data_IF_527844059590
#
_entry.id   IF_527844059590
#
_cell.length_a   1.000
_cell.length_b   1.000
_cell.length_c   1.000
_cell.angle_alpha   90.00
_cell.angle_beta   90.00
_cell.angle_gamma   90.00
#
_symmetry.space_group_name_H-M   'P 1'
#
loop_
_entity.id
_entity.type
_entity.pdbx_description
1 polymer ?
#
# COMPACT_ATOMS: atom_id res chain seq x y z
N UNK A 1 1.46 -4.73 16.00
CA UNK A 1 0.36 -4.23 16.78
C UNK A 1 0.14 -3.06 16.14
N UNK A 2 1.10 -2.29 16.32
CA UNK A 2 0.65 -0.83 16.13
C UNK A 2 -0.64 -0.71 14.62
N UNK A 3 0.25 -1.47 13.35
CA UNK A 3 -0.23 -1.62 12.37
C UNK A 3 -1.44 -1.88 12.04
N UNK A 4 -2.10 -3.30 12.72
CA UNK A 4 -3.53 -3.89 12.64
C UNK A 4 -4.00 -3.03 13.31
N UNK A 5 -3.72 -2.17 14.71
CA UNK A 5 -4.30 -1.27 14.85
C UNK A 5 -5.05 -0.28 14.21
N UNK A 6 -4.27 0.66 13.58
CA UNK A 6 -4.08 1.25 12.49
C UNK A 6 -5.43 1.40 11.79
N UNK A 7 -4.35 0.09 11.25
CA UNK A 7 -6.10 -0.42 9.64
C UNK A 7 -7.35 -1.02 10.40
N UNK A 8 -7.37 -1.16 11.28
CA UNK A 8 -9.01 -1.93 12.34
C UNK A 8 -9.68 -0.92 12.37
N UNK A 9 -8.83 0.80 12.77
CA UNK A 9 -9.21 1.86 12.86
C UNK A 9 -9.73 2.18 11.51
N UNK A 10 -9.04 2.38 10.82
CA UNK A 10 -9.41 3.00 9.39
C UNK A 10 -10.47 2.34 8.72
N UNK A 11 -10.43 1.37 8.88
CA UNK A 11 -11.58 0.37 8.46
C UNK A 11 -12.96 0.43 8.87
N UNK A 12 -12.50 1.05 10.46
CA UNK A 12 -13.91 1.02 11.07
C UNK A 12 -14.68 2.46 10.65
N UNK A 13 -13.38 3.37 10.52
CA UNK A 13 -13.88 4.72 10.43
C UNK A 13 -14.57 4.89 9.10
N UNK A 14 -14.11 4.30 7.84
CA UNK A 14 -14.63 4.13 6.71
C UNK A 14 -15.70 3.32 6.29
N UNK A 15 -16.01 2.53 7.54
CA UNK A 15 -16.67 1.51 6.71
C UNK A 15 -18.35 2.00 7.87
N UNK A 16 -17.85 2.53 8.51
CA UNK A 16 -19.04 3.08 9.75
C UNK A 16 -19.70 3.75 10.53
N UNK A 17 -18.16 4.92 9.72
CA UNK A 17 -19.20 6.84 9.84
C UNK A 17 -19.66 7.52 8.72
N UNK A 18 -20.56 8.13 8.53
CA UNK A 18 -21.02 8.92 7.49
C UNK A 18 -20.09 9.53 6.75
N UNK A 19 -19.17 9.73 7.43
CA UNK A 19 -17.77 10.66 6.72
C UNK A 19 -17.23 9.28 5.82
N UNK A 20 -17.26 8.25 6.06
CA UNK A 20 -16.85 7.18 5.15
C UNK A 20 -17.47 6.96 4.23
N UNK A 21 -18.93 6.98 4.27
CA UNK A 21 -19.81 6.53 3.54
C UNK A 21 -19.82 7.78 2.62
N UNK A 22 -19.66 9.14 2.97
CA UNK A 22 -19.57 10.36 2.32
C UNK A 22 -18.50 9.92 1.00
N UNK A 23 -17.70 9.46 1.90
CA UNK A 23 -15.76 9.21 1.12
C UNK A 23 -16.80 8.10 -0.30
N UNK A 24 -17.11 7.16 0.21
CA UNK A 24 -17.53 5.82 -1.00
C UNK A 24 -18.32 5.93 -1.88
N UNK A 25 -19.65 7.35 -1.80
CA UNK A 25 -20.12 8.10 -2.54
C UNK A 25 -19.84 8.80 -3.49
N UNK A 26 -18.73 9.74 -3.39
CA UNK A 26 -17.34 10.51 -4.20
C UNK A 26 -16.83 9.82 -4.53
N UNK A 27 -16.41 8.97 -4.40
CA UNK A 27 -15.08 8.24 -5.18
C UNK A 27 -15.39 6.94 -6.11
N UNK A 28 -17.34 6.85 -6.10
CA UNK A 28 -18.22 5.76 -7.20
C UNK A 28 -18.90 6.86 -8.13
N UNK A 29 -19.33 8.09 -7.88
CA UNK A 29 -19.90 9.21 -8.54
C UNK A 29 -19.52 10.50 -7.76
N UNK A 30 -18.75 11.50 -8.63
CA UNK A 30 -18.74 12.97 -7.94
C UNK A 30 -19.94 13.64 -8.28
N UNK A 31 -20.70 13.68 -9.67
CA UNK A 31 -21.76 14.81 -9.78
C UNK A 31 -23.00 14.19 -9.42
N UNK A 32 -23.41 13.18 -8.99
CA UNK A 32 -24.27 12.42 -8.48
C UNK A 32 -24.78 12.76 -6.60
N UNK A 33 -23.14 12.66 -6.40
CA UNK A 33 -22.96 13.00 -4.60
C UNK A 33 -23.48 14.63 -4.24
N UNK A 34 -22.39 14.86 -5.39
CA UNK A 34 -23.25 17.17 -5.13
C UNK A 34 -24.75 17.32 -5.19
N UNK A 35 -25.26 16.34 -6.31
CA UNK A 35 -26.19 16.80 -6.26
C UNK A 35 -26.97 16.20 -4.80
N UNK A 36 -26.73 15.53 -4.48
CA UNK A 36 -27.19 14.50 -3.17
C UNK A 36 -26.81 15.58 -1.88
N UNK A 37 -25.90 16.77 -2.28
CA UNK A 37 -25.90 17.75 -1.32
C UNK A 37 -24.39 17.48 -0.04
N UNK A 38 -23.77 16.28 -0.85
CA UNK A 38 -22.79 16.33 -0.39
C UNK A 38 -21.89 17.23 -0.42
N UNK A 39 -20.57 17.79 0.39
CA UNK A 39 -19.85 19.05 0.53
C UNK A 39 -18.84 17.90 0.28
N UNK A 40 -18.34 17.76 -1.08
CA UNK A 40 -17.17 17.64 -1.83
C UNK A 40 -15.62 17.74 -1.41
N UNK A 41 -15.85 19.15 -1.42
CA UNK A 41 -14.72 19.94 -0.81
C UNK A 41 -13.75 19.19 0.82
N UNK A 42 -15.03 18.92 1.43
CA UNK A 42 -14.86 18.72 2.73
C UNK A 42 -14.70 17.23 3.42
N UNK A 43 -15.13 16.52 2.02
CA UNK A 43 -14.99 14.92 2.04
C UNK A 43 -13.34 14.76 1.40
N UNK A 44 -12.93 15.63 0.81
CA UNK A 44 -11.99 15.36 0.19
C UNK A 44 -10.03 15.83 1.26
N UNK A 45 -10.85 17.22 1.68
CA UNK A 45 -10.05 17.66 2.67
C UNK A 45 -9.74 16.53 4.02
N UNK A 46 -10.89 15.90 4.16
CA UNK A 46 -10.71 14.66 5.66
C UNK A 46 -9.86 13.54 5.15
N UNK A 47 -10.35 12.96 3.77
CA UNK A 47 -9.71 12.49 3.09
C UNK A 47 -8.22 12.27 3.35
N UNK A 48 -7.39 13.88 2.51
CA UNK A 48 -6.22 14.28 2.92
C UNK A 48 -5.42 14.18 4.24
N UNK A 49 -6.18 14.29 5.21
CA UNK A 49 -5.81 14.38 6.59
C UNK A 49 -5.64 13.28 6.89
N UNK A 50 -6.49 12.22 7.38
CA UNK A 50 -6.73 10.90 7.51
C UNK A 50 -5.05 10.66 6.25
N UNK A 51 -5.15 10.42 5.34
CA UNK A 51 -3.70 10.04 4.48
C UNK A 51 -2.50 10.34 4.76
N UNK A 52 -2.18 11.72 5.18
CA UNK A 52 -1.29 12.09 6.06
C UNK A 52 -1.08 11.88 7.37
N UNK A 53 -1.95 12.12 8.30
CA UNK A 53 -1.82 11.05 9.57
C UNK A 53 -0.78 9.49 9.03
N UNK A 54 -1.54 8.90 8.52
CA UNK A 54 -1.14 7.63 8.47
C UNK A 54 0.17 7.82 7.60
N UNK A 55 0.31 8.34 6.72
CA UNK A 55 1.71 8.16 6.50
C UNK A 55 2.63 8.87 7.19
N UNK A 56 2.30 9.93 8.08
CA UNK A 56 3.22 10.53 9.47
C UNK A 56 3.77 9.66 10.11
N UNK A 57 2.50 8.02 10.85
CA UNK A 57 2.60 7.04 11.69
C UNK A 57 3.72 6.17 10.70
N UNK A 58 3.33 5.90 9.88
CA UNK A 58 4.29 5.10 8.83
C UNK A 58 5.75 5.33 8.48
N UNK A 59 5.65 6.98 8.31
CA UNK A 59 7.32 7.34 7.87
C UNK A 59 7.95 7.58 9.67
N UNK A 60 7.48 7.49 10.98
CA UNK A 60 7.90 7.16 12.26
C UNK A 60 8.47 5.62 12.43
N UNK A 61 7.51 4.68 12.28
CA UNK A 61 7.99 3.42 12.30
C UNK A 61 8.61 3.04 10.91
N UNK A 62 8.80 3.51 10.15
CA UNK A 62 10.13 3.49 9.15
C UNK A 62 11.31 3.94 9.35
N UNK A 63 11.87 5.01 9.92
CA UNK A 63 12.82 5.47 10.87
C UNK A 63 13.24 5.46 12.11
N UNK A 64 12.70 4.36 12.79
CA UNK A 64 12.83 3.82 14.00
C UNK A 64 13.72 2.29 13.38
N UNK A 65 13.52 1.70 12.24
CA UNK A 65 14.05 0.51 11.53
C UNK A 65 15.52 1.30 10.91
N UNK A 66 15.25 2.16 10.23
CA UNK A 66 16.45 2.73 9.18
C UNK A 66 16.37 4.44 9.58
N UNK A 67 17.92 4.67 11.03
CA UNK A 67 17.58 5.49 11.19
C UNK A 67 18.68 7.04 10.17
N UNK A 68 19.35 6.21 9.39
CA UNK A 68 19.66 7.31 8.21
C UNK A 68 18.37 7.95 7.58
N UNK A 69 18.26 9.54 7.61
CA UNK A 69 17.22 10.50 6.98
C UNK A 69 18.43 10.93 5.95
N UNK A 70 17.97 10.72 4.73
CA UNK A 70 18.30 11.58 3.87
C UNK A 70 17.10 12.15 2.61
N UNK A 71 17.34 13.35 2.09
CA UNK A 71 15.96 13.78 1.35
C UNK A 71 15.32 12.88 0.54
N UNK A 72 15.70 12.34 -0.40
CA UNK A 72 15.19 10.92 -0.98
C UNK A 72 15.00 9.78 -0.28
N UNK A 73 14.83 9.46 1.50
CA UNK A 73 14.48 8.30 1.64
C UNK A 73 13.09 7.87 1.67
N UNK A 74 12.07 8.58 1.37
CA UNK A 74 10.99 8.49 1.13
C UNK A 74 10.43 8.20 -0.43
N UNK A 75 11.16 8.12 -1.28
CA UNK A 75 10.79 7.83 -3.00
C UNK A 75 10.59 6.32 -2.89
N UNK A 76 11.69 5.14 -2.22
CA UNK A 76 11.49 3.99 -2.59
C UNK A 76 10.20 3.16 -1.27
N UNK A 77 9.94 3.52 -0.53
CA UNK A 77 8.74 3.40 0.69
C UNK A 77 7.56 3.58 -0.18
N UNK A 78 7.61 5.06 -0.37
CA UNK A 78 6.23 5.89 -1.72
C UNK A 78 5.57 4.20 -2.49
N UNK A 79 7.32 4.62 -3.47
CA UNK A 79 6.48 3.89 -4.84
C UNK A 79 6.39 2.16 -4.40
N UNK A 80 6.74 1.66 -3.13
CA UNK A 80 6.58 0.29 -2.82
C UNK A 80 5.07 0.17 -2.16
N UNK A 81 4.40 1.32 -1.73
CA UNK A 81 3.01 1.34 -0.89
C UNK A 81 2.30 1.67 -2.11
N UNK A 82 3.06 2.15 -3.52
CA UNK A 82 2.08 2.18 -4.58
C UNK A 82 1.96 0.82 -5.41
N UNK A 83 2.86 0.79 -5.41
CA UNK A 83 2.90 -1.36 -6.06
C UNK A 83 1.85 -2.37 -5.23
N UNK A 84 1.96 -1.94 -3.58
CA UNK A 84 1.30 -2.46 -3.03
C UNK A 84 -0.36 -2.62 -2.90
N UNK A 85 -0.68 -0.94 -2.84
CA UNK A 85 -1.89 -0.96 -3.37
C UNK A 85 -2.70 -1.19 -4.91
N UNK A 86 -1.63 -0.97 -5.95
CA UNK A 86 -2.09 -1.75 -7.02
C UNK A 86 -2.26 -3.33 -7.11
N UNK A 87 -1.35 -4.13 -6.41
CA UNK A 87 -1.16 -5.30 -6.39
C UNK A 87 -2.21 -6.01 -5.27
N UNK A 88 -3.06 -4.99 -4.21
CA UNK A 88 -3.94 -5.58 -3.56
C UNK A 88 -5.19 -5.41 -4.32
N UNK A 89 -5.00 -4.52 -5.44
CA UNK A 89 -6.49 -4.16 -6.25
C UNK A 89 -7.17 -2.78 -5.73
N UNK A 90 -7.46 -1.65 -6.73
CA UNK A 90 -7.33 -0.32 -6.18
C UNK A 90 -8.59 -0.27 -6.19
N UNK A 91 -9.09 0.86 -4.53
CA UNK A 91 -10.75 0.56 -4.38
C UNK A 91 -10.68 -0.69 -3.49
N UNK A 92 -9.60 -1.15 -3.12
CA UNK A 92 -10.10 -2.22 -1.52
C UNK A 92 -8.77 -1.98 -0.40
N UNK A 93 -9.41 -0.91 0.26
CA UNK A 93 -8.72 -0.88 1.47
C UNK A 93 -7.87 -2.47 2.51
N UNK A 94 -8.49 -3.42 2.42
CA UNK A 94 -8.61 -4.81 3.02
C UNK A 94 -7.37 -5.43 1.98
N UNK A 95 -7.61 -5.12 0.60
CA UNK A 95 -6.65 -5.89 -0.87
C UNK A 95 -5.65 -4.93 -0.17
N UNK A 96 -5.33 -3.36 -0.33
CA UNK A 96 -3.99 -3.08 -0.20
C UNK A 96 -3.30 -3.24 0.74
N UNK A 97 -3.52 -3.53 1.98
CA UNK A 97 -2.71 -3.90 2.76
C UNK A 97 -2.65 -5.22 3.22
N UNK A 98 -3.67 -6.04 2.51
CA UNK A 98 -2.89 -7.73 2.29
C UNK A 98 -2.29 -8.02 1.13
N UNK A 99 -1.83 -6.98 0.55
CA UNK A 99 -0.63 -6.62 -0.92
C UNK A 99 0.36 -6.27 -0.35
N UNK A 100 0.64 -4.92 0.61
CA UNK A 100 1.36 -4.74 1.50
C UNK A 100 2.33 -5.77 1.99
N UNK A 101 1.44 -6.75 3.02
CA UNK A 101 1.76 -7.81 3.78
C UNK A 101 2.89 -8.55 2.91
N UNK A 102 1.99 -8.94 2.20
CA UNK A 102 2.91 -10.12 0.94
C UNK A 102 3.73 -9.28 0.15
N UNK A 103 4.35 -8.41 -0.45
CA UNK A 103 5.22 -7.66 -1.14
C UNK A 103 6.29 -7.61 0.60
N UNK A 104 6.04 -7.73 1.39
CA UNK A 104 6.98 -7.33 2.45
C UNK A 104 7.59 -8.69 3.19
N UNK A 105 6.31 -10.41 2.68
CA UNK A 105 7.00 -10.91 3.31
C UNK A 105 8.04 -11.67 1.90
N UNK A 106 7.78 -11.35 0.86
CA UNK A 106 8.49 -11.66 -0.25
C UNK A 106 9.61 -11.27 -0.31
N UNK A 107 9.97 -9.58 0.47
CA UNK A 107 11.03 -9.21 0.15
C UNK A 107 12.05 -9.70 1.62
N UNK A 108 11.94 -9.89 3.06
CA UNK A 108 12.20 -10.54 3.49
C UNK A 108 12.91 -11.89 3.24
N UNK A 109 12.13 -12.58 2.41
CA UNK A 109 12.42 -13.55 2.43
C UNK A 109 14.02 -13.65 1.34
N UNK A 110 13.72 -12.57 0.68
CA UNK A 110 14.95 -12.73 -0.55
C UNK A 110 15.92 -12.14 0.34
N UNK A 111 15.91 -11.34 1.17
CA UNK A 111 16.76 -11.12 2.21
C UNK A 111 17.38 -11.96 3.01
N UNK A 112 16.66 -12.71 3.38
CA UNK A 112 17.22 -13.74 4.48
C UNK A 112 17.70 -14.73 3.83
N UNK A 113 17.16 -15.16 2.69
CA UNK A 113 18.38 -16.21 1.33
C UNK A 113 19.27 -15.77 1.14
N UNK A 114 19.51 -14.38 1.32
CA UNK A 114 21.20 -14.03 0.63
C UNK A 114 22.07 -13.83 1.77
N UNK A 115 21.51 -13.71 2.89
CA UNK A 115 21.77 -13.50 4.51
C UNK A 115 22.72 -14.98 4.37
N UNK A 116 21.32 -16.24 4.58
CA UNK A 116 21.85 -17.52 4.29
C UNK A 116 22.85 -18.24 3.65
N UNK A 117 23.16 -17.58 2.41
CA UNK A 117 24.14 -18.17 1.29
C UNK A 117 25.26 -17.12 1.63
N UNK A 118 25.47 -16.66 2.25
CA UNK A 118 27.15 -15.83 2.65
C UNK A 118 26.60 -16.66 3.91
N UNK A 119 26.07 -16.42 5.28
CA UNK A 119 26.64 -17.76 6.22
C UNK A 119 27.24 -19.37 5.61
N UNK A 120 26.80 -19.98 4.76
CA UNK A 120 26.94 -20.98 4.26
C UNK A 120 28.45 -21.03 3.25
N UNK A 121 29.16 -19.81 3.07
CA UNK A 121 29.76 -19.73 2.86
C UNK A 121 29.98 -20.27 1.47
N UNK A 122 29.05 -20.07 0.14
CA UNK A 122 29.17 -20.70 -0.93
C UNK A 122 29.06 -19.01 -1.65
N UNK A 123 28.78 -18.32 -0.62
CA UNK A 123 29.16 -16.57 -1.75
C UNK A 123 30.34 -16.31 -0.63
N UNK A 124 31.42 -15.53 -0.79
CA UNK A 124 32.64 -14.50 -0.25
C UNK A 124 31.71 -13.27 -0.56
N UNK A 125 30.91 -13.27 -0.94
CA UNK A 125 30.24 -11.44 -1.20
C UNK A 125 28.61 -12.14 -1.69
N UNK A 126 27.41 -11.50 -0.76
CA UNK A 126 26.38 -11.91 -1.08
C UNK A 126 25.79 -11.72 -2.53
N UNK A 127 25.21 -12.79 -3.61
CA UNK A 127 24.78 -12.21 -4.69
C UNK A 127 24.11 -10.84 -4.96
N UNK A 128 23.88 -10.09 -4.07
CA UNK A 128 23.49 -8.56 -3.73
C UNK A 128 21.91 -8.93 -4.17
N UNK A 129 21.40 -9.65 -3.61
CA UNK A 129 20.20 -10.18 -4.07
C UNK A 129 19.04 -9.04 -3.40
N UNK A 130 19.68 -8.72 -1.88
CA UNK A 130 19.25 -7.36 -1.73
C UNK A 130 18.87 -6.40 -2.21
N UNK A 131 20.07 -6.13 -3.09
CA UNK A 131 20.03 -4.76 -4.06
C UNK A 131 18.94 -4.85 -5.30
N UNK A 132 18.55 -6.26 -5.95
CA UNK A 132 17.38 -6.79 -6.84
C UNK A 132 16.32 -6.99 -5.81
N UNK A 133 15.96 -7.18 -4.73
CA UNK A 133 15.04 -7.68 -4.13
C UNK A 133 13.60 -6.25 -4.59
N UNK A 134 14.28 -4.74 -4.54
CA UNK A 134 13.44 -4.02 -5.14
C UNK A 134 12.79 -4.63 -6.58
N UNK A 135 13.76 -4.93 -7.21
CA UNK A 135 13.38 -4.99 -9.05
C UNK A 135 12.94 -6.31 -8.96
N UNK A 136 13.01 -7.44 -8.14
CA UNK A 136 11.83 -8.65 -7.95
C UNK A 136 10.33 -8.15 -7.42
N UNK A 137 10.16 -7.33 -6.76
CA UNK A 137 9.30 -6.37 -6.01
C UNK A 137 8.24 -6.07 -7.10
N UNK A 138 8.87 -5.39 -7.97
CA UNK A 138 8.66 -4.88 -9.73
C UNK A 138 7.71 -5.53 -10.48
N UNK A 139 9.13 -6.59 -11.01
CA UNK A 139 8.46 -8.05 -11.66
C UNK A 139 7.20 -8.76 -11.05
N UNK A 140 7.27 -8.73 -9.94
CA UNK A 140 6.13 -9.16 -8.91
C UNK A 140 4.83 -8.63 -9.16
N UNK A 141 4.64 -7.30 -9.28
CA UNK A 141 3.66 -6.51 -10.14
C UNK A 141 3.51 -6.96 -11.13
N UNK A 142 4.17 -6.66 -12.59
CA UNK A 142 3.80 -6.87 -13.56
C UNK A 142 2.92 -8.49 -13.62
N UNK A 143 3.84 -9.30 -13.08
CA UNK A 143 3.15 -10.91 -13.58
C UNK A 143 1.94 -10.63 -12.98
N UNK A 144 1.61 -10.38 -11.79
CA UNK A 144 -0.07 -10.00 -11.26
C UNK A 144 -1.04 -8.99 -12.21
N UNK A 145 -0.34 -7.87 -12.42
CA UNK A 145 -1.02 -7.25 -13.96
C UNK A 145 -1.60 -7.91 -14.85
N UNK A 146 -0.02 -8.77 -15.17
CA UNK A 146 -0.86 -9.38 -16.25
C UNK A 146 -1.62 -10.67 -16.32
N UNK A 147 -1.26 -11.35 -15.30
CA UNK A 147 -2.64 -12.35 -15.00
C UNK A 147 -3.61 -12.28 -14.44
N UNK A 148 -4.26 -10.86 -13.49
CA UNK A 148 -5.24 -10.00 -12.76
C UNK A 148 -5.22 -8.36 -12.97
N UNK A 149 -5.87 -8.12 -14.27
CA UNK A 149 -5.43 -6.53 -14.22
C UNK A 149 -6.13 -6.14 -12.74
N UNK A 150 -7.25 -5.96 -12.64
CA UNK A 150 -7.95 -5.86 -11.29
C UNK A 150 -7.28 -5.90 -10.06
N UNK A 151 -5.80 -6.28 -9.86
CA UNK A 151 -5.10 -6.93 -8.70
C UNK A 151 -5.81 -8.18 -7.96
N UNK A 152 -5.31 -8.42 -6.20
CA UNK A 152 -6.40 -9.37 -6.06
C UNK A 152 -7.63 -9.34 -5.45
N UNK A 153 -8.45 -8.17 -4.75
CA UNK A 153 -9.01 -7.68 -4.53
C UNK A 153 -9.85 -6.54 -5.14
N UNK A 154 -9.44 -6.20 -6.46
CA UNK A 154 -10.05 -4.76 -6.95
C UNK A 154 -11.55 -5.47 -7.41
N UNK A 155 -12.49 -4.63 -7.38
CA UNK A 155 -13.68 -4.61 -8.26
C UNK A 155 -13.64 -4.38 -9.30
N UNK A 156 -14.13 -5.59 -10.35
CA UNK A 156 -14.72 -5.61 -11.59
C UNK A 156 -15.50 -3.81 -11.69
N UNK A 157 -14.67 -3.23 -12.95
CA UNK A 157 -15.14 -2.01 -13.66
C UNK A 157 -16.59 -2.75 -13.70
N UNK A 158 -17.46 -2.22 -13.41
CA UNK A 158 -18.73 -2.39 -14.02
C UNK A 158 -19.14 -1.03 -14.94
N UNK A 159 -19.44 -1.55 -16.10
CA UNK A 159 -19.54 -0.47 -17.43
C UNK A 159 -20.44 -0.34 -17.06
N UNK A 160 -20.83 1.12 -16.76
CA UNK A 160 -21.92 2.38 -16.37
C UNK A 160 -22.55 1.80 -18.65
N UNK A 161 -23.65 1.47 -18.39
CA UNK A 161 -23.99 1.49 -19.93
C UNK A 161 -25.30 2.65 -19.06
#
# INVERSE_FOLDING_TARGET
MLTIVLVAVLMQLINHTKIGMAMRAVAKDFETSQLMGIKINSVISVTFIIGSFLAAVGSLLYFTNYPGVVPTSGAMPGLKAFVAAVFGGIGSIPGAVVGAFLIGICENIIKGLDDMLVQLGVLQTGLGLTTFSDAFTFALLIVILIAKPTGLFGEKATDKV
#
